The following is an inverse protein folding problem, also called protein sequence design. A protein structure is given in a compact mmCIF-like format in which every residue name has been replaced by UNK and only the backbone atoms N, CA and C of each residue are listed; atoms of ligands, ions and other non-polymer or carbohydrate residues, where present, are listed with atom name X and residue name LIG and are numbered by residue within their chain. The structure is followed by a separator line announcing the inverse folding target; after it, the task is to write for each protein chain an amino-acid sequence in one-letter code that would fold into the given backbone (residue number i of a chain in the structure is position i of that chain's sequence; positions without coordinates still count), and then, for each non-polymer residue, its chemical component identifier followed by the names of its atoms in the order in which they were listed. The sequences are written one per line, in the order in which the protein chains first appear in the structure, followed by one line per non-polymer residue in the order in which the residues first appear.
data_IF_802353374607
#
_entry.id   IF_802353374607
#
_cell.length_a   1.000
_cell.length_b   1.000
_cell.length_c   1.000
_cell.angle_alpha   90.00
_cell.angle_beta   90.00
_cell.angle_gamma   90.00
#
_symmetry.space_group_name_H-M   'P 1'
#
loop_
_entity.id
_entity.type
_entity.pdbx_description
1 polymer ?
#
# COMPACT_ATOMS: atom_id res chain seq x y z
N UNK A 1 -13.55 73.21 -53.12
CA UNK A 1 -13.40 72.87 -51.65
C UNK A 1 -13.83 71.74 -51.57
N UNK A 2 -12.95 70.61 -50.72
CA UNK A 2 -13.25 69.35 -50.50
C UNK A 2 -14.23 69.00 -49.22
N UNK A 3 -15.37 68.37 -49.20
CA UNK A 3 -15.74 67.78 -48.24
C UNK A 3 -15.07 66.97 -47.40
N UNK A 4 -14.67 67.47 -45.53
CA UNK A 4 -14.37 66.22 -45.49
C UNK A 4 -15.07 64.77 -44.84
N UNK A 5 -14.61 63.87 -44.65
CA UNK A 5 -15.14 62.32 -44.29
C UNK A 5 -14.65 62.21 -42.82
N UNK A 6 -15.79 62.02 -42.30
CA UNK A 6 -15.87 61.32 -41.08
C UNK A 6 -15.35 59.89 -40.93
N UNK A 7 -14.11 59.03 -40.39
CA UNK A 7 -13.73 57.74 -40.55
C UNK A 7 -13.89 57.38 -38.95
N UNK A 8 -15.14 56.62 -39.31
CA UNK A 8 -15.63 55.74 -38.15
C UNK A 8 -14.91 54.34 -38.06
N UNK A 9 -13.87 53.90 -36.92
CA UNK A 9 -13.42 53.16 -36.73
C UNK A 9 -13.91 51.63 -37.08
N UNK A 10 -13.52 50.58 -37.80
CA UNK A 10 -14.39 49.61 -37.85
C UNK A 10 -14.42 48.71 -36.29
N UNK A 11 -15.29 47.70 -36.14
CA UNK A 11 -15.26 46.93 -34.75
C UNK A 11 -14.69 46.00 -34.63
N UNK A 12 -13.32 46.11 -34.24
CA UNK A 12 -12.55 45.17 -33.84
C UNK A 12 -13.64 43.55 -33.08
N UNK A 13 -13.24 42.80 -34.32
CA UNK A 13 -14.20 41.42 -34.22
C UNK A 13 -13.20 40.30 -33.04
N UNK A 14 -13.52 40.43 -31.90
CA UNK A 14 -13.24 39.85 -30.82
C UNK A 14 -14.14 38.22 -30.43
N UNK A 15 -14.37 37.39 -31.54
CA UNK A 15 -14.80 36.01 -31.30
C UNK A 15 -13.88 35.48 -30.26
N UNK A 16 -14.76 35.73 -28.99
CA UNK A 16 -14.70 34.85 -27.88
C UNK A 16 -15.45 33.50 -28.55
N UNK A 17 -14.79 32.71 -28.69
CA UNK A 17 -15.69 31.66 -29.08
C UNK A 17 -15.32 30.80 -27.76
N UNK A 18 -16.54 30.65 -26.75
CA UNK A 18 -16.54 29.83 -26.00
C UNK A 18 -15.91 28.65 -26.13
N UNK A 19 -14.81 27.83 -25.53
CA UNK A 19 -14.63 26.47 -25.64
C UNK A 19 -16.03 25.82 -25.63
N UNK A 20 -16.39 24.84 -27.04
CA UNK A 20 -17.25 23.87 -26.73
C UNK A 20 -17.18 23.06 -25.20
N UNK A 21 -18.35 23.29 -24.55
CA UNK A 21 -19.28 22.76 -23.19
C UNK A 21 -19.19 21.16 -24.14
N UNK A 22 -18.85 20.52 -25.21
CA UNK A 22 -18.93 19.25 -25.71
C UNK A 22 -17.59 17.98 -25.61
N UNK A 23 -17.14 17.65 -24.36
CA UNK A 23 -16.95 16.59 -24.06
C UNK A 23 -17.02 16.57 -22.73
N UNK A 24 -17.92 15.65 -21.89
CA UNK A 24 -18.04 14.95 -20.85
C UNK A 24 -17.26 14.25 -21.11
N UNK A 25 -16.22 13.33 -19.85
CA UNK A 25 -15.37 12.64 -20.38
C UNK A 25 -16.17 11.04 -20.26
N UNK A 26 -15.73 10.46 -21.38
CA UNK A 26 -16.80 9.02 -21.60
C UNK A 26 -16.35 8.02 -20.54
N UNK A 27 -15.45 8.43 -19.61
CA UNK A 27 -14.67 7.99 -18.79
C UNK A 27 -15.91 7.56 -17.49
N UNK A 28 -16.43 6.08 -16.79
CA UNK A 28 -17.16 5.79 -15.61
C UNK A 28 -16.80 6.15 -14.71
N UNK A 29 -17.99 6.97 -14.20
CA UNK A 29 -18.15 6.84 -12.65
C UNK A 29 -17.67 5.84 -11.49
N UNK A 30 -16.95 5.93 -10.97
CA UNK A 30 -16.49 4.45 -10.07
C UNK A 30 -18.14 4.70 -8.91
N UNK A 31 -18.60 3.74 -8.89
CA UNK A 31 -19.62 3.69 -7.70
C UNK A 31 -19.24 2.25 -6.56
N UNK A 32 -20.10 1.99 -5.55
CA UNK A 32 -19.85 1.04 -4.46
C UNK A 32 -19.10 1.49 -3.62
N UNK A 33 -19.00 0.35 -2.40
CA UNK A 33 -18.44 0.50 -1.13
C UNK A 33 -16.93 1.17 -1.06
N UNK A 34 -16.21 0.66 -2.55
CA UNK A 34 -14.73 1.56 -2.47
C UNK A 34 -14.37 2.95 -2.57
N UNK A 35 -15.94 3.69 -3.19
CA UNK A 35 -15.98 4.92 -3.36
C UNK A 35 -15.98 6.13 -1.47
N UNK A 36 -14.89 5.79 -1.00
CA UNK A 36 -15.33 6.32 0.65
C UNK A 36 -14.05 7.58 0.65
N UNK A 37 -14.57 8.46 1.53
CA UNK A 37 -13.97 9.38 1.96
C UNK A 37 -13.54 9.47 4.02
N UNK A 38 -12.29 9.90 3.93
CA UNK A 38 -11.68 9.47 5.25
C UNK A 38 -12.25 10.02 6.43
N UNK A 39 -13.49 10.68 5.98
CA UNK A 39 -14.34 11.29 7.41
C UNK A 39 -14.95 10.22 7.29
N UNK A 40 -15.88 9.08 6.60
CA UNK A 40 -16.65 8.22 6.96
C UNK A 40 -16.23 7.84 8.63
N UNK A 41 -15.06 7.57 8.31
CA UNK A 41 -14.19 6.24 9.58
C UNK A 41 -14.18 7.16 10.84
N UNK A 42 -15.43 8.18 11.65
CA UNK A 42 -15.35 8.61 12.30
C UNK A 42 -14.99 7.78 14.01
N UNK A 43 -15.57 6.82 13.80
CA UNK A 43 -15.74 5.71 15.10
C UNK A 43 -14.92 4.79 14.76
N UNK A 44 -13.87 4.36 15.74
CA UNK A 44 -12.91 2.58 15.34
C UNK A 44 -13.96 1.74 15.59
N UNK A 45 -15.31 1.55 15.59
CA UNK A 45 -15.95 0.32 15.92
C UNK A 45 -16.08 0.41 14.11
N UNK A 46 -16.34 1.74 13.26
CA UNK A 46 -16.54 1.63 11.42
C UNK A 46 -15.45 0.64 10.80
N UNK A 47 -14.05 0.65 10.97
CA UNK A 47 -12.87 -0.30 10.58
C UNK A 47 -12.39 -1.16 11.58
N UNK A 48 -12.23 -0.89 12.62
CA UNK A 48 -12.08 -2.09 13.66
C UNK A 48 -13.00 -3.09 14.17
N UNK A 49 -11.93 -4.72 14.08
CA UNK A 49 -12.90 -5.25 14.77
C UNK A 49 -12.25 -5.99 15.65
N UNK A 50 -13.12 -6.13 17.07
CA UNK A 50 -12.11 -6.30 18.53
C UNK A 50 -11.98 -7.88 18.60
N UNK A 51 -10.94 -8.64 18.87
CA UNK A 51 -11.23 -10.33 18.98
C UNK A 51 -11.78 -10.14 20.24
N UNK A 52 -12.33 -11.36 20.53
CA UNK A 52 -12.73 -11.36 21.82
C UNK A 52 -12.09 -12.57 22.83
N UNK A 53 -11.93 -12.55 23.67
CA UNK A 53 -11.14 -13.28 25.00
C UNK A 53 -11.03 -14.68 24.11
N UNK A 54 -12.41 -15.18 23.88
CA UNK A 54 -12.46 -16.71 23.33
C UNK A 54 -12.06 -16.85 21.54
N UNK A 55 -12.03 -15.69 20.81
CA UNK A 55 -11.24 -15.17 19.74
C UNK A 55 -9.15 -15.80 19.98
N UNK A 56 -9.07 -15.20 20.73
CA UNK A 56 -7.55 -14.95 21.32
C UNK A 56 -7.44 -16.20 21.77
N UNK A 57 -8.01 -17.16 22.79
CA UNK A 57 -7.89 -17.93 22.95
C UNK A 57 -7.62 -19.03 22.04
N UNK A 58 -8.71 -19.04 20.89
CA UNK A 58 -8.41 -19.49 19.74
C UNK A 58 -7.30 -19.74 19.17
N UNK A 59 -6.96 -18.43 19.10
CA UNK A 59 -5.85 -18.72 18.22
C UNK A 59 -4.40 -19.09 19.11
N UNK A 60 -4.66 -18.82 20.59
CA UNK A 60 -3.41 -19.68 20.72
C UNK A 60 -3.48 -21.24 21.15
N UNK A 61 -4.23 -21.52 20.76
CA UNK A 61 -4.66 -22.94 20.59
C UNK A 61 -4.26 -23.30 19.07
N UNK A 62 -4.33 -22.72 18.47
CA UNK A 62 -4.03 -22.37 16.87
C UNK A 62 -2.05 -22.54 16.70
N UNK A 63 -1.60 -21.79 17.20
CA UNK A 63 -0.51 -21.25 16.86
C UNK A 63 0.22 -22.60 17.94
N UNK A 64 0.06 -23.27 18.99
CA UNK A 64 0.27 -24.58 20.04
C UNK A 64 0.44 -25.58 18.78
N UNK A 65 -0.70 -26.01 18.25
CA UNK A 65 -1.42 -26.61 17.63
C UNK A 65 -0.26 -26.97 16.46
N UNK A 66 -0.03 -25.84 15.27
CA UNK A 66 0.84 -25.51 14.53
C UNK A 66 2.38 -25.60 14.70
N UNK A 67 2.44 -25.05 15.55
CA UNK A 67 4.05 -25.98 16.45
C UNK A 67 4.38 -26.87 16.35
N UNK A 68 3.20 -27.67 17.56
CA UNK A 68 3.90 -29.14 17.43
C UNK A 68 3.85 -29.78 16.31
N UNK A 69 3.40 -29.78 15.04
CA UNK A 69 3.80 -30.31 13.55
C UNK A 69 4.81 -30.42 13.39
N UNK A 70 5.79 -29.31 13.63
CA UNK A 70 7.24 -29.49 13.09
C UNK A 70 7.57 -28.82 11.85
N UNK A 71 5.84 -28.43 10.93
CA UNK A 71 5.71 -27.56 10.11
C UNK A 71 7.06 -25.86 9.44
N UNK A 72 7.09 -25.98 8.55
CA UNK A 72 7.46 -24.60 8.21
C UNK A 72 6.11 -23.44 7.98
N UNK A 73 6.73 -22.74 8.29
CA UNK A 73 4.96 -21.63 8.46
C UNK A 73 4.70 -21.22 7.09
N UNK A 74 5.56 -21.90 5.93
CA UNK A 74 5.14 -21.80 4.85
C UNK A 74 3.90 -22.62 4.31
N UNK A 75 3.42 -23.34 5.14
CA UNK A 75 2.33 -24.50 4.68
C UNK A 75 1.25 -23.63 5.91
N UNK A 76 0.82 -22.92 6.78
CA UNK A 76 0.30 -22.12 7.61
C UNK A 76 -0.94 -21.51 6.33
N UNK A 77 -1.84 -22.37 6.34
CA UNK A 77 -3.32 -22.45 5.62
C UNK A 77 -4.36 -22.93 6.52
N UNK A 78 -6.06 -22.54 6.01
CA UNK A 78 -7.07 -23.02 7.10
C UNK A 78 -6.75 -24.16 7.98
N UNK A 79 -6.59 -25.22 7.13
CA UNK A 79 -6.34 -26.56 7.37
C UNK A 79 -5.40 -27.12 8.30
N UNK A 80 -4.55 -26.18 8.29
CA UNK A 80 -3.50 -26.32 9.20
C UNK A 80 -3.12 -25.59 10.37
N UNK A 81 -4.29 -24.41 10.48
CA UNK A 81 -4.25 -23.42 11.45
C UNK A 81 -5.96 -23.46 11.68
N UNK A 82 -6.99 -23.99 11.97
CA UNK A 82 -7.93 -24.64 12.19
C UNK A 82 -8.63 -23.21 13.31
N UNK A 83 -9.39 -22.23 12.67
CA UNK A 83 -9.86 -21.48 13.53
C UNK A 83 -11.26 -21.52 13.36
N UNK A 84 -12.27 -22.63 13.96
CA UNK A 84 -13.40 -22.84 13.70
C UNK A 84 -14.60 -21.54 13.99
N UNK A 85 -14.43 -21.07 14.99
CA UNK A 85 -15.26 -20.04 15.24
C UNK A 85 -14.83 -18.55 14.77
N UNK A 86 -13.32 -18.30 14.68
CA UNK A 86 -13.07 -16.88 14.08
C UNK A 86 -12.73 -17.02 12.71
N UNK A 87 -12.57 -18.29 11.90
CA UNK A 87 -12.54 -18.41 11.01
C UNK A 87 -13.34 -17.97 9.37
N UNK A 88 -14.59 -18.31 9.77
CA UNK A 88 -15.51 -17.85 9.32
C UNK A 88 -15.88 -16.32 9.48
N UNK A 89 -15.57 -15.90 10.36
CA UNK A 89 -15.44 -14.42 10.74
C UNK A 89 -14.79 -13.57 9.86
N UNK A 90 -13.44 -14.30 9.56
CA UNK A 90 -11.85 -13.74 8.72
C UNK A 90 -12.70 -13.44 7.75
N UNK A 91 -13.17 -14.99 6.76
CA UNK A 91 -13.63 -15.19 5.67
C UNK A 91 -14.68 -13.84 5.42
N UNK A 92 -15.41 -13.38 6.37
CA UNK A 92 -16.67 -12.34 5.78
C UNK A 92 -16.14 -10.95 5.81
N UNK A 93 -14.70 -10.90 6.63
CA UNK A 93 -13.95 -9.81 6.33
C UNK A 93 -13.11 -9.67 4.76
N UNK A 94 -12.56 -11.01 4.75
CA UNK A 94 -12.13 -11.06 3.15
C UNK A 94 -12.58 -10.43 2.39
N UNK A 95 -14.23 -10.55 2.36
CA UNK A 95 -14.89 -10.20 1.46
C UNK A 95 -15.38 -8.36 1.75
N UNK A 96 -15.38 -7.78 2.37
CA UNK A 96 -14.90 -7.23 3.21
C UNK A 96 -13.82 -6.13 2.41
N UNK A 97 -12.38 -6.69 2.43
CA UNK A 97 -11.21 -6.36 1.74
C UNK A 97 -11.23 -6.20 -0.14
N UNK A 98 -12.24 -7.30 -0.54
CA UNK A 98 -12.41 -7.93 -1.67
C UNK A 98 -13.61 -6.77 -2.85
N UNK A 99 -14.59 -6.56 -1.85
CA UNK A 99 -15.80 -5.69 -2.07
C UNK A 99 -16.23 -4.97 -1.68
N UNK A 100 -15.25 -4.49 -0.07
CA UNK A 100 -16.47 -3.49 0.52
C UNK A 100 -15.25 -2.39 0.64
N UNK A 101 -15.25 -2.06 1.68
CA UNK A 101 -14.58 -0.08 1.80
C UNK A 101 -12.87 -0.87 2.02
N UNK A 102 -12.60 -1.72 1.29
CA UNK A 102 -11.02 -2.53 0.85
C UNK A 102 -10.04 -2.64 2.10
N UNK A 103 -10.72 -2.58 3.30
CA UNK A 103 -9.55 -2.41 4.41
C UNK A 103 -10.10 -2.73 5.50
N UNK A 104 -9.63 -3.39 6.84
CA UNK A 104 -10.12 -3.78 8.09
C UNK A 104 -8.87 -3.58 9.04
N UNK A 105 -9.21 -3.49 10.36
CA UNK A 105 -8.23 -3.67 11.53
C UNK A 105 -8.48 -4.56 12.46
N UNK A 106 -7.75 -5.70 12.57
CA UNK A 106 -8.29 -6.76 13.64
C UNK A 106 -7.55 -6.14 15.16
N UNK A 107 -7.93 -5.83 15.96
CA UNK A 107 -7.74 -5.63 17.77
C UNK A 107 -7.70 -6.68 18.45
N UNK A 108 -6.66 -6.32 19.19
CA UNK A 108 -6.83 -7.52 20.70
C UNK A 108 -5.75 -8.61 20.65
N UNK A 109 -4.32 -8.72 19.91
CA UNK A 109 -3.59 -9.78 19.72
C UNK A 109 -2.94 -9.17 21.03
N UNK A 110 -1.93 -10.33 21.56
CA UNK A 110 -1.04 -9.67 23.01
C UNK A 110 -0.03 -10.25 21.99
N UNK A 111 1.30 -9.55 21.58
CA UNK A 111 2.37 -10.27 20.93
C UNK A 111 3.61 -10.21 21.73
N UNK A 112 3.59 -9.55 22.77
CA UNK A 112 4.12 -9.55 23.84
C UNK A 112 4.14 -10.76 24.84
N UNK A 113 3.23 -12.17 24.44
CA UNK A 113 3.12 -12.76 25.17
C UNK A 113 3.41 -13.93 24.16
N UNK A 114 4.15 -13.79 23.15
CA UNK A 114 4.40 -14.96 21.85
C UNK A 114 5.95 -14.70 21.81
N UNK A 115 6.31 -15.87 21.29
CA UNK A 115 7.65 -15.62 20.96
C UNK A 115 7.54 -14.98 19.46
N UNK A 116 8.80 -14.93 19.07
CA UNK A 116 8.86 -14.14 18.11
C UNK A 116 8.51 -15.09 16.44
N UNK A 117 8.53 -15.83 16.67
CA UNK A 117 8.44 -17.55 16.09
C UNK A 117 6.51 -17.53 16.03
N UNK A 118 6.51 -17.79 17.22
CA UNK A 118 4.87 -17.65 17.70
C UNK A 118 3.82 -16.10 16.91
N UNK A 119 4.66 -15.22 17.17
CA UNK A 119 3.87 -13.90 16.67
C UNK A 119 4.05 -14.53 14.80
N UNK A 120 4.70 -14.87 14.16
CA UNK A 120 5.01 -15.32 13.14
C UNK A 120 3.42 -16.38 12.51
N UNK A 121 3.88 -17.37 13.37
CA UNK A 121 2.51 -18.19 13.17
C UNK A 121 1.44 -17.78 13.36
N UNK A 122 1.00 -17.04 14.51
CA UNK A 122 -0.26 -16.10 14.60
C UNK A 122 -0.53 -15.30 13.49
N UNK A 123 0.32 -14.15 13.18
CA UNK A 123 0.14 -13.66 12.19
C UNK A 123 0.03 -14.20 10.84
N UNK A 124 0.62 -15.16 10.33
CA UNK A 124 0.59 -16.16 8.95
C UNK A 124 -0.62 -16.50 8.60
N UNK A 125 -0.85 -17.31 10.03
CA UNK A 125 -2.16 -18.41 9.97
C UNK A 125 -3.58 -17.29 10.23
N UNK A 126 -3.67 -16.46 10.88
CA UNK A 126 -4.82 -15.12 10.59
C UNK A 126 -4.90 -15.09 9.29
N UNK A 127 -4.13 -14.18 8.65
CA UNK A 127 -3.68 -13.79 7.52
C UNK A 127 -4.29 -14.79 6.19
N UNK A 128 -3.96 -15.93 6.50
CA UNK A 128 -4.53 -16.92 5.46
C UNK A 128 -5.86 -17.00 5.11
N UNK A 129 -6.62 -16.43 6.07
CA UNK A 129 -8.20 -16.45 5.87
C UNK A 129 -8.61 -15.65 5.00
N UNK A 130 -7.65 -14.52 4.82
CA UNK A 130 -7.85 -13.11 4.28
C UNK A 130 -7.14 -13.08 2.90
N UNK A 131 -6.03 -14.32 2.44
CA UNK A 131 -5.11 -14.65 1.83
C UNK A 131 -4.51 -15.78 1.66
N UNK A 132 -4.64 -16.17 0.89
CA UNK A 132 -4.27 -17.71 1.04
C UNK A 132 -2.44 -18.08 0.33
N UNK A 133 -2.32 -17.39 -0.71
CA UNK A 133 -0.93 -17.11 -0.87
C UNK A 133 -0.12 -15.98 -0.39
N UNK A 134 1.23 -15.90 -0.23
CA UNK A 134 1.81 -14.99 -0.29
C UNK A 134 3.17 -14.39 -1.36
N UNK A 135 3.43 -13.25 -1.02
CA UNK A 135 4.03 -12.90 -2.10
C UNK A 135 5.37 -12.52 -2.03
N UNK A 136 6.75 -13.06 -2.63
CA UNK A 136 8.03 -12.96 -2.71
C UNK A 136 8.26 -11.13 -2.71
N UNK A 137 8.63 -10.50 -2.11
CA UNK A 137 8.72 -9.04 -1.86
C UNK A 137 9.79 -8.58 -2.14
N UNK A 138 10.63 -9.23 -2.59
CA UNK A 138 11.78 -8.82 -3.65
C UNK A 138 12.62 -10.24 -4.07
N UNK A 139 13.36 -10.01 -5.05
CA UNK A 139 14.00 -11.25 -5.83
C UNK A 139 15.01 -12.17 -5.00
N UNK A 140 13.97 -13.30 -4.95
CA UNK A 140 14.88 -14.53 -3.80
C UNK A 140 14.69 -14.07 -2.52
N UNK A 141 13.67 -12.52 -1.84
CA UNK A 141 13.67 -12.46 -0.56
C UNK A 141 12.45 -13.35 -0.01
N UNK A 142 12.03 -12.58 1.51
CA UNK A 142 10.62 -13.70 2.20
C UNK A 142 9.34 -13.01 1.71
N UNK A 143 8.88 -14.07 1.86
CA UNK A 143 7.53 -13.53 2.38
C UNK A 143 7.34 -13.09 2.88
N UNK A 144 7.41 -12.72 4.24
CA UNK A 144 7.29 -12.16 5.40
C UNK A 144 8.44 -11.13 5.56
N UNK A 145 8.29 -9.79 5.75
CA UNK A 145 9.70 -8.94 5.85
C UNK A 145 8.72 -8.04 6.90
N UNK A 146 9.98 -7.42 7.66
CA UNK A 146 10.07 -6.76 9.10
C UNK A 146 9.80 -4.99 8.45
N UNK A 147 8.50 -4.42 9.11
CA UNK A 147 9.16 -3.07 9.09
C UNK A 147 9.60 -2.77 10.59
N UNK A 148 10.82 -2.44 10.10
CA UNK A 148 11.79 -1.81 11.53
C UNK A 148 12.23 -0.75 11.35
N UNK A 149 11.76 0.54 12.44
CA UNK A 149 12.64 1.65 11.97
C UNK A 149 14.07 1.38 12.35
N UNK A 150 15.16 1.83 10.97
CA UNK A 150 16.70 1.34 10.92
C UNK A 150 16.94 2.93 10.66
N UNK A 151 16.21 3.85 11.23
CA UNK A 151 16.92 5.16 10.56
C UNK A 151 18.30 5.24 11.26
N UNK A 152 19.00 4.58 11.88
CA UNK A 152 20.44 4.86 12.41
C UNK A 152 21.10 4.16 11.39
N UNK A 153 21.29 2.84 11.15
CA UNK A 153 21.58 2.13 10.39
C UNK A 153 21.24 2.46 8.70
N UNK A 154 20.53 3.25 8.41
CA UNK A 154 20.54 3.93 6.79
C UNK A 154 21.47 5.54 7.15
N UNK A 155 20.89 5.68 7.87
CA UNK A 155 21.82 7.01 7.92
C UNK A 155 23.33 6.24 7.36
N UNK A 156 23.80 5.84 8.17
CA UNK A 156 25.23 4.93 8.24
C UNK A 156 25.34 4.35 7.05
N UNK A 157 24.70 3.32 6.29
CA UNK A 157 24.39 2.93 5.23
C UNK A 157 24.71 3.66 3.63
N UNK A 158 23.84 4.81 4.07
CA UNK A 158 23.78 6.05 2.94
C UNK A 158 25.05 6.87 2.90
N UNK A 159 25.93 7.05 3.72
CA UNK A 159 26.84 7.93 4.03
C UNK A 159 28.09 6.72 3.58
N UNK A 160 27.57 5.01 3.06
CA UNK A 160 28.62 4.12 2.97
C UNK A 160 28.25 3.73 1.29
N UNK A 161 27.32 4.30 0.23
CA UNK A 161 26.50 4.28 -0.55
C UNK A 161 26.16 2.67 -0.82
N UNK A 162 26.12 2.06 0.30
CA UNK A 162 25.69 0.23 0.68
C UNK A 162 24.34 -0.31 0.67
N UNK A 163 23.70 0.17 0.09
CA UNK A 163 22.23 -0.34 -0.50
C UNK A 163 21.05 0.23 0.51
N UNK A 164 19.92 0.80 -0.57
CA UNK A 164 19.29 1.50 -0.19
C UNK A 164 18.37 0.62 0.59
N UNK A 165 17.71 1.11 2.04
CA UNK A 165 16.58 0.60 2.92
C UNK A 165 15.47 1.40 2.48
N UNK A 166 14.05 0.81 2.14
CA UNK A 166 12.62 1.27 2.00
C UNK A 166 11.82 2.01 3.31
N UNK A 167 11.28 3.72 2.76
CA UNK A 167 11.42 4.67 3.24
C UNK A 167 10.30 4.20 4.34
N UNK A 168 10.09 3.08 4.57
CA UNK A 168 9.18 2.46 5.68
C UNK A 168 9.74 1.85 6.62
N UNK A 169 11.00 1.71 6.49
CA UNK A 169 12.26 2.09 7.60
C UNK A 169 12.98 2.90 7.95
N UNK A 170 11.99 4.25 7.80
CA UNK A 170 13.02 5.56 8.21
C UNK A 170 11.54 6.18 9.39
N UNK A 171 12.04 7.14 9.93
CA UNK A 171 11.43 8.08 10.70
C UNK A 171 10.52 9.57 10.07
N UNK A 172 11.43 9.36 8.94
CA UNK A 172 10.17 10.37 8.37
C UNK A 172 9.27 10.12 7.29
N UNK A 173 8.45 10.76 6.61
CA UNK A 173 7.10 10.73 6.56
C UNK A 173 6.74 9.69 5.04
N UNK A 174 6.36 8.67 5.26
CA UNK A 174 5.77 7.78 4.15
C UNK A 174 5.05 8.57 2.99
N UNK A 175 5.25 8.78 1.85
CA UNK A 175 4.19 9.41 0.88
C UNK A 175 3.19 8.36 0.43
N UNK A 176 2.23 9.08 -0.03
CA UNK A 176 1.43 7.70 -0.40
C UNK A 176 1.91 7.11 -1.74
N UNK A 177 1.39 5.95 -1.44
CA UNK A 177 1.56 4.59 -3.05
C UNK A 177 0.63 3.97 -3.03
N UNK A 178 1.31 3.24 -3.66
CA UNK A 178 0.60 1.42 -3.81
C UNK A 178 1.62 0.75 -4.00
N UNK A 179 1.72 -0.62 -3.58
CA UNK A 179 2.85 -1.66 -3.81
C UNK A 179 2.43 -2.46 -4.63
N UNK A 180 3.26 -3.53 -5.34
CA UNK A 180 2.85 -4.51 -5.98
C UNK A 180 2.01 -6.04 -5.11
N UNK A 181 1.39 -6.59 -5.91
CA UNK A 181 0.79 -7.72 -5.29
C UNK A 181 -1.20 -6.90 -4.91
N UNK A 182 -1.62 -7.65 -4.38
CA UNK A 182 -3.60 -7.39 -4.01
C UNK A 182 -3.73 -7.00 -2.71
N UNK A 183 -3.04 -7.89 -1.70
CA UNK A 183 -3.45 -6.98 -0.23
C UNK A 183 -2.66 -7.16 0.60
N UNK A 184 -2.25 -6.01 1.70
CA UNK A 184 -1.11 -5.60 2.18
C UNK A 184 -1.71 -6.06 3.85
N UNK A 185 -0.79 -6.46 4.39
CA UNK A 185 -1.06 -6.68 5.42
C UNK A 185 -0.02 -6.70 6.58
N UNK A 186 -0.12 -6.36 7.91
CA UNK A 186 0.27 -5.33 8.52
C UNK A 186 0.11 -5.82 9.94
N UNK A 187 0.79 -6.39 10.75
CA UNK A 187 0.86 -7.00 12.17
C UNK A 187 1.75 -5.67 13.06
N UNK A 188 1.30 -4.99 14.44
CA UNK A 188 1.48 -4.33 14.92
C UNK A 188 2.44 -5.05 16.13
N UNK A 189 3.99 -5.45 15.72
CA UNK A 189 4.54 -5.40 17.28
C UNK A 189 4.83 -4.87 18.32
N UNK A 190 5.04 -3.68 18.08
CA UNK A 190 4.87 -2.11 18.37
C UNK A 190 4.76 -1.03 17.36
N UNK A 191 4.04 -0.51 17.99
CA UNK A 191 3.95 1.09 17.30
C UNK A 191 4.72 2.10 17.49
N UNK A 192 4.95 3.16 16.83
CA UNK A 192 6.21 4.46 17.64
C UNK A 192 5.09 5.04 18.76
N UNK A 193 5.99 5.74 19.69
CA UNK A 193 5.55 6.28 20.62
C UNK A 193 4.58 7.45 20.44
N UNK A 194 5.15 8.61 19.44
CA UNK A 194 4.99 9.41 19.11
C UNK A 194 4.75 9.38 17.63
N UNK A 195 3.70 10.29 17.06
CA UNK A 195 3.29 10.33 14.93
C UNK A 195 3.34 8.45 14.71
N UNK A 196 3.49 8.64 13.58
CA UNK A 196 3.36 7.89 12.60
C UNK A 196 2.37 6.75 12.76
N UNK A 197 1.37 7.67 12.22
CA UNK A 197 -0.17 7.44 12.27
C UNK A 197 -0.24 6.63 10.67
N UNK A 198 -1.22 5.66 10.32
CA UNK A 198 -1.73 5.64 9.09
C UNK A 198 -2.40 6.37 8.35
N UNK A 199 -2.07 6.66 7.00
CA UNK A 199 -2.74 7.17 6.10
C UNK A 199 -3.49 6.13 5.17
N UNK A 200 -4.79 6.66 4.81
CA UNK A 200 -5.05 5.44 3.82
C UNK A 200 -5.94 6.32 3.23
N UNK A 201 -6.18 6.27 1.61
CA UNK A 201 -7.35 6.85 0.99
C UNK A 201 -7.10 6.00 -0.51
N UNK A 202 -9.22 5.94 -0.34
CA UNK A 202 -9.54 5.31 -1.60
C UNK A 202 -9.41 5.78 -2.79
N UNK A 203 -8.25 5.30 -3.73
CA UNK A 203 -8.21 5.74 -5.34
C UNK A 203 -9.60 5.98 -6.00
N UNK A 204 -10.62 5.04 -5.77
CA UNK A 204 -11.53 5.35 -6.21
C UNK A 204 -12.21 6.68 -6.40
N UNK A 205 -12.10 7.41 -4.88
CA UNK A 205 -12.53 8.43 -4.29
C UNK A 205 -11.37 9.52 -5.27
N UNK A 206 -10.72 9.41 -5.22
CA UNK A 206 -9.47 10.34 -6.17
C UNK A 206 -9.48 10.54 -7.47
N UNK A 207 -10.74 8.99 -8.24
CA UNK A 207 -10.68 9.22 -9.68
C UNK A 207 -11.72 9.83 -9.07
N UNK A 208 -12.84 9.84 -9.12
CA UNK A 208 -14.13 10.48 -8.85
C UNK A 208 -14.09 11.82 -8.83
N UNK A 209 -13.16 12.39 -7.88
CA UNK A 209 -13.04 13.47 -7.85
C UNK A 209 -12.33 14.31 -8.70
N UNK A 210 -11.08 13.71 -9.62
CA UNK A 210 -10.14 13.90 -10.92
C UNK A 210 -11.10 14.07 -12.16
N UNK A 211 -12.16 13.33 -12.01
CA UNK A 211 -13.33 12.48 -12.91
C UNK A 211 -13.69 14.25 -12.91
N UNK A 212 -14.51 15.13 -12.04
CA UNK A 212 -15.12 16.30 -11.71
C UNK A 212 -14.06 17.52 -12.42
N UNK A 213 -13.11 17.37 -11.80
CA UNK A 213 -12.49 18.84 -11.45
C UNK A 213 -11.15 18.74 -12.18
N UNK A 214 -10.44 17.24 -12.72
CA UNK A 214 -9.32 17.76 -13.48
C UNK A 214 -9.12 16.59 -14.20
N UNK A 215 -10.11 16.37 -15.03
CA UNK A 215 -9.82 14.44 -16.28
C UNK A 215 -8.76 14.91 -16.73
N UNK A 216 -8.02 15.84 -17.28
CA UNK A 216 -6.46 16.24 -17.93
C UNK A 216 -5.71 14.91 -17.13
N UNK A 217 -5.41 15.44 -15.68
CA UNK A 217 -4.43 13.99 -14.86
C UNK A 217 -5.21 12.73 -15.12
N UNK A 218 -6.54 12.38 -15.01
CA UNK A 218 -6.58 10.79 -15.63
C UNK A 218 -5.94 10.65 -16.65
N UNK A 219 -5.95 11.32 -17.88
CA UNK A 219 -5.36 11.15 -18.96
C UNK A 219 -3.84 10.90 -18.93
N UNK A 220 -3.17 11.84 -18.43
CA UNK A 220 -1.82 11.64 -17.86
C UNK A 220 -1.56 10.73 -16.89
N UNK A 221 -2.21 9.87 -16.15
CA UNK A 221 -1.90 8.96 -15.22
C UNK A 221 -2.34 7.53 -16.35
N UNK A 222 -3.14 7.33 -17.19
CA UNK A 222 -3.01 6.68 -18.13
C UNK A 222 -1.89 6.46 -19.23
N UNK A 223 -1.19 7.51 -19.05
CA UNK A 223 -0.20 7.11 -20.24
C UNK A 223 1.11 6.18 -20.16
N UNK A 224 2.19 6.24 -20.40
CA UNK A 224 3.35 5.12 -20.57
C UNK A 224 3.95 5.94 -19.43
N UNK A 225 4.66 6.28 -18.38
CA UNK A 225 5.15 6.08 -17.58
C UNK A 225 7.17 6.08 -17.49
N UNK A 226 7.63 5.91 -17.56
CA UNK A 226 9.17 5.97 -17.37
C UNK A 226 9.54 5.30 -16.31
N UNK A 227 9.77 4.55 -16.06
CA UNK A 227 10.03 3.91 -14.10
C UNK A 227 11.15 3.33 -14.62
N UNK A 228 12.17 3.91 -13.20
CA UNK A 228 13.40 3.68 -12.69
C UNK A 228 13.41 2.62 -12.17
N UNK A 229 14.15 1.19 -12.43
CA UNK A 229 14.48 0.27 -11.70
C UNK A 229 15.31 0.17 -10.46
N UNK A 230 16.11 1.29 -10.46
CA UNK A 230 17.45 1.26 -9.10
C UNK A 230 18.48 0.17 -9.60
N UNK A 231 17.92 -0.73 -10.63
CA UNK A 231 18.50 -2.04 -10.09
C UNK A 231 19.87 -2.33 -12.02
N UNK A 232 20.91 -2.17 -11.88
CA UNK A 232 21.73 -2.33 -12.95
C UNK A 232 21.24 -3.28 -13.57
N UNK A 233 20.94 -4.64 -13.79
CA UNK A 233 20.44 -5.65 -14.31
C UNK A 233 19.22 -6.12 -14.41
N UNK A 234 17.81 -4.47 -14.02
CA UNK A 234 16.77 -4.78 -14.69
C UNK A 234 16.54 -3.60 -15.20
N UNK A 235 16.42 -3.98 -16.95
CA UNK A 235 16.05 -2.34 -17.77
C UNK A 235 14.86 -1.71 -17.02
N UNK A 236 14.83 -0.27 -17.00
CA UNK A 236 14.08 0.74 -17.09
C UNK A 236 12.45 0.55 -17.75
N UNK A 237 11.52 0.72 -17.31
CA UNK A 237 10.11 0.00 -18.47
C UNK A 237 9.24 1.21 -18.25
N UNK A 238 8.19 1.08 -19.13
CA UNK A 238 6.83 1.77 -19.49
C UNK A 238 6.10 1.15 -18.52
N UNK A 239 4.65 1.78 -18.19
CA UNK A 239 3.30 1.46 -17.45
C UNK A 239 2.99 2.59 -16.81
N UNK A 240 1.76 2.45 -17.13
CA UNK A 240 0.32 3.57 -16.81
C UNK A 240 0.17 3.62 -15.06
N UNK A 241 0.20 4.94 -14.52
CA UNK A 241 -0.33 4.91 -13.10
C UNK A 241 -1.60 4.36 -12.57
N UNK A 242 -2.41 4.47 -13.75
CA UNK A 242 -4.08 4.09 -13.48
C UNK A 242 -4.08 2.86 -14.89
N UNK A 243 -4.94 2.05 -14.18
CA UNK A 243 -5.15 0.99 -14.91
C UNK A 243 -6.51 0.85 -14.85
N UNK A 244 -7.32 0.13 -15.94
CA UNK A 244 -8.78 -1.12 -15.78
C UNK A 244 -8.48 -2.19 -16.08
N UNK A 245 -9.35 -3.13 -15.15
CA UNK A 245 -9.88 -4.46 -15.83
C UNK A 245 -10.91 -4.33 -15.18
N UNK A 246 -11.85 -5.49 -16.27
CA UNK A 246 -13.12 -5.12 -16.17
C UNK A 246 -13.63 -3.97 -15.40
N UNK A 247 -13.61 -2.82 -15.98
CA UNK A 247 -14.50 -1.84 -15.53
C UNK A 247 -14.36 -1.75 -13.77
N UNK A 248 -13.09 -2.16 -13.68
CA UNK A 248 -12.41 -1.78 -12.17
C UNK A 248 -11.58 -0.76 -12.55
N UNK A 249 -10.74 0.16 -11.86
CA UNK A 249 -9.70 1.06 -11.60
C UNK A 249 -8.99 0.68 -11.21
N UNK A 250 -7.45 0.13 -11.35
CA UNK A 250 -6.47 -0.13 -10.26
C UNK A 250 -5.44 1.28 -10.41
N UNK A 251 -5.08 1.48 -9.03
CA UNK A 251 -4.47 2.56 -9.51
C UNK A 251 -3.02 2.34 -8.45
N UNK A 252 -1.90 2.02 -9.69
CA UNK A 252 -0.59 1.36 -9.34
C UNK A 252 0.42 3.23 -9.07
N UNK A 253 0.19 3.86 -7.73
CA UNK A 253 0.68 5.49 -7.66
C UNK A 253 1.58 4.89 -7.06
N UNK A 254 3.33 5.32 -7.70
CA UNK A 254 4.07 5.11 -6.98
C UNK A 254 5.28 6.15 -7.13
N UNK A 255 5.84 7.47 -6.17
CA UNK A 255 6.43 8.63 -6.10
C UNK A 255 8.14 8.48 -6.42
N UNK A 256 8.76 7.40 -5.57
CA UNK A 256 10.24 6.91 -5.77
C UNK A 256 10.59 6.64 -7.52
N UNK A 257 10.02 5.71 -7.99
CA UNK A 257 10.32 5.69 -9.48
C UNK A 257 10.88 6.66 -10.04
N UNK A 258 9.62 8.14 -10.03
CA UNK A 258 9.91 8.88 -10.99
C UNK A 258 10.80 10.36 -10.69
N UNK A 259 11.29 10.46 -9.00
CA UNK A 259 12.02 11.41 -7.95
C UNK A 259 12.97 11.00 -7.21
N UNK A 260 13.30 9.95 -7.42
CA UNK A 260 14.26 8.96 -6.90
C UNK A 260 13.71 9.15 -5.23
N UNK A 261 15.39 9.11 -4.24
CA UNK A 261 15.21 9.98 -3.09
C UNK A 261 16.38 10.35 -2.52
N UNK A 262 16.81 10.85 -1.70
CA UNK A 262 17.82 11.36 -1.25
C UNK A 262 18.41 10.10 -0.92
N UNK A 263 20.21 10.63 -1.18
CA UNK A 263 20.88 9.56 -1.11
C UNK A 263 21.09 8.16 -2.50
N UNK A 264 20.10 7.92 -3.27
CA UNK A 264 19.81 7.08 -4.24
C UNK A 264 18.63 8.04 -5.35
N UNK A 265 19.38 9.05 -5.84
CA UNK A 265 18.29 9.89 -6.69
C UNK A 265 18.27 8.81 -8.26
N UNK A 266 17.08 9.37 -9.16
CA UNK A 266 17.04 8.46 -10.13
C UNK A 266 17.91 8.64 -11.31
N UNK A 267 17.75 7.32 -12.02
CA UNK A 267 18.75 7.30 -12.91
C UNK A 267 18.78 8.97 -14.13
N UNK A 268 20.19 9.66 -14.19
CA UNK A 268 19.82 10.57 -15.10
C UNK A 268 19.88 10.75 -16.56
N UNK A 269 20.52 9.24 -17.05
CA UNK A 269 20.12 9.20 -18.47
C UNK A 269 18.19 8.79 -19.02
N UNK A 270 17.49 8.73 -17.80
CA UNK A 270 16.15 8.60 -18.13
C UNK A 270 15.53 9.80 -18.18
N UNK A 271 16.23 11.07 -18.54
CA UNK A 271 15.97 12.10 -18.54
C UNK A 271 15.10 12.97 -17.34
N UNK A 272 14.35 14.25 -17.28
CA UNK A 272 13.63 14.87 -16.08
C UNK A 272 12.39 14.44 -16.06
N UNK A 273 11.86 13.90 -15.39
CA UNK A 273 10.22 13.58 -15.67
C UNK A 273 9.53 14.85 -15.84
N UNK A 274 8.87 14.96 -17.59
CA UNK A 274 7.72 15.40 -17.79
C UNK A 274 6.70 16.63 -16.81
N UNK A 275 6.48 18.12 -17.43
CA UNK A 275 6.40 19.05 -15.94
C UNK A 275 4.43 18.48 -15.84
N UNK A 276 4.08 17.70 -16.94
CA UNK A 276 2.28 17.03 -16.44
C UNK A 276 2.73 16.38 -16.01
N UNK A 277 3.17 15.38 -15.93
CA UNK A 277 3.75 13.97 -15.20
C UNK A 277 3.89 14.40 -13.84
N UNK A 278 4.85 15.63 -13.40
CA UNK A 278 5.03 15.96 -12.04
C UNK A 278 4.01 15.85 -11.06
N UNK A 279 3.02 17.39 -12.27
CA UNK A 279 1.64 18.05 -11.94
C UNK A 279 0.82 16.81 -11.35
N UNK A 280 0.18 15.56 -12.24
CA UNK A 280 0.01 14.81 -11.86
C UNK A 280 0.26 13.99 -10.51
N UNK A 281 1.70 13.52 -10.17
CA UNK A 281 1.79 12.93 -8.73
C UNK A 281 1.30 14.21 -8.04
N UNK A 282 1.51 15.30 -7.83
CA UNK A 282 1.26 16.48 -6.78
C UNK A 282 0.05 16.65 -6.44
N UNK A 283 -1.24 16.34 -7.25
CA UNK A 283 -2.71 16.96 -7.41
C UNK A 283 -2.96 15.34 -7.07
N UNK A 284 -2.38 14.23 -7.30
CA UNK A 284 -2.80 13.23 -6.69
C UNK A 284 -2.43 12.83 -5.60
N UNK A 285 -1.34 13.49 -4.92
CA UNK A 285 -0.76 13.21 -3.59
C UNK A 285 -1.95 14.30 -2.38
N UNK A 286 -2.13 15.41 -3.12
CA UNK A 286 -2.86 16.18 -2.35
C UNK A 286 -4.17 16.08 -2.17
N UNK A 287 -4.78 15.31 -2.99
CA UNK A 287 -6.61 15.01 -2.80
C UNK A 287 -6.27 13.68 -1.91
N UNK A 288 -5.08 12.80 -2.03
CA UNK A 288 -5.18 11.88 -1.18
C UNK A 288 -5.03 12.13 0.36
N UNK A 289 -4.52 13.17 0.19
CA UNK A 289 -3.92 14.08 1.58
C UNK A 289 -5.55 14.33 2.42
N UNK A 290 -5.99 15.10 1.35
CA UNK A 290 -7.54 15.28 1.58
C UNK A 290 -8.75 14.70 2.37
N UNK A 291 -7.95 13.67 1.27
CA UNK A 291 -9.35 12.55 1.51
C UNK A 291 -9.44 11.57 2.48
N UNK A 292 -8.14 11.05 3.05
CA UNK A 292 -7.48 10.03 3.84
C UNK A 292 -8.07 9.59 4.51
N UNK A 293 -8.45 8.64 5.41
CA UNK A 293 -8.11 8.00 7.08
C UNK A 293 -7.11 7.86 7.52
N UNK A 294 -7.09 8.50 8.75
CA UNK A 294 -5.89 8.52 9.51
C UNK A 294 -6.23 8.03 11.16
N UNK A 295 -5.13 6.50 10.96
CA UNK A 295 -5.32 6.45 12.12
C UNK A 295 -4.09 5.63 12.70
N UNK A 296 -4.28 5.38 14.38
CA UNK A 296 -2.64 5.25 15.02
C UNK A 296 -3.07 3.75 15.29
N UNK A 297 -1.93 2.37 14.91
CA UNK A 297 -2.00 1.18 15.27
C UNK A 297 -1.94 1.53 16.74
N UNK A 298 -2.81 0.22 17.61
CA UNK A 298 -2.12 -0.30 18.65
C UNK A 298 -1.10 -1.60 18.47
N UNK A 299 -0.41 -1.32 19.54
CA UNK A 299 0.60 -3.33 19.38
C UNK A 299 -0.74 -4.42 19.84
N UNK A 300 -0.27 -4.99 18.66
CA UNK A 300 -1.48 -6.33 18.60
C UNK A 300 -2.52 -5.80 17.25
N UNK A 301 -2.25 -4.48 16.87
CA UNK A 301 -3.50 -4.62 15.87
C UNK A 301 -2.94 -5.16 14.22
N UNK A 302 -3.41 -5.87 13.69
CA UNK A 302 -3.68 -6.31 12.46
C UNK A 302 -4.76 -5.30 11.12
N UNK A 303 -3.44 -4.84 10.52
CA UNK A 303 -4.81 -4.59 9.48
C UNK A 303 -4.47 -5.30 8.30
N UNK A 304 -5.65 -5.42 7.49
CA UNK A 304 -5.42 -5.40 5.96
C UNK A 304 -6.29 -4.62 5.34
N UNK A 305 -5.44 -4.51 4.07
CA UNK A 305 -5.92 -3.83 3.01
C UNK A 305 -5.94 -4.15 1.52
N UNK A 306 -6.53 -3.60 0.84
CA UNK A 306 -6.81 -3.90 -0.58
C UNK A 306 -5.91 -3.11 -1.56
N UNK A 307 -4.35 -3.59 -1.99
CA UNK A 307 -3.78 -2.68 -2.39
C UNK A 307 -3.72 -2.36 -4.06
N UNK A 308 -4.82 -2.57 -4.64
CA UNK A 308 -4.86 -2.26 -5.93
C UNK A 308 -6.43 -0.71 -5.95
N UNK A 309 -6.89 -0.46 -4.80
CA UNK A 309 -7.67 0.38 -4.72
C UNK A 309 -7.10 1.39 -3.64
N UNK A 310 -6.45 1.22 -2.63
CA UNK A 310 -5.92 2.13 -1.35
C UNK A 310 -4.32 2.52 -1.52
N UNK A 311 -4.23 3.83 -1.91
CA UNK A 311 -2.99 4.35 -1.37
C UNK A 311 -3.00 4.70 -0.32
N UNK A 312 -1.86 4.30 0.32
CA UNK A 312 -1.50 4.30 1.76
C UNK A 312 -0.35 5.29 1.79
N UNK A 313 -0.08 5.86 3.39
CA UNK A 313 0.91 6.33 3.48
C UNK A 313 1.14 6.55 5.06
N UNK A 314 2.21 7.04 5.65
CA UNK A 314 2.25 7.08 7.11
C UNK A 314 3.34 8.47 7.62
N UNK A 315 2.99 9.05 8.56
CA UNK A 315 3.32 10.23 8.90
C UNK A 315 4.62 9.88 9.12
N UNK A 316 5.35 11.01 9.50
CA UNK A 316 7.02 11.00 10.16
C UNK A 316 6.29 10.72 11.39
N UNK A 317 7.68 9.89 12.60
CA UNK A 317 7.30 9.36 13.75
C UNK A 317 8.68 9.63 14.44
N UNK A 318 8.51 10.15 15.72
CA UNK A 318 10.36 10.10 16.66
C UNK A 318 10.65 8.95 16.87
N UNK A 319 11.86 8.57 16.48
CA UNK A 319 12.50 7.44 16.55
C UNK A 319 12.76 7.17 18.34
N UNK A 320 13.12 5.79 18.66
CA UNK A 320 12.71 5.45 19.91
C UNK A 320 14.71 5.29 20.81
N UNK A 321 15.07 5.45 21.63
CA UNK A 321 16.12 4.83 21.79
C UNK A 321 16.43 3.74 22.37
N UNK A 322 17.46 2.79 22.15
CA UNK A 322 17.25 1.52 22.24
C UNK A 322 16.40 0.69 21.34
N UNK A 323 17.03 -0.72 21.02
CA UNK A 323 16.52 -1.49 19.92
C UNK A 323 15.05 -1.98 20.02
N UNK A 324 14.62 -2.29 21.55
CA UNK A 324 13.58 -2.62 22.48
C UNK A 324 12.69 -1.63 21.80
N UNK A 325 12.71 -0.04 21.79
CA UNK A 325 11.42 0.57 21.99
C UNK A 325 11.16 1.03 20.31
N UNK A 326 11.75 0.86 19.48
CA UNK A 326 11.64 0.69 17.91
C UNK A 326 10.36 0.19 17.63
N UNK A 327 9.19 1.10 16.99
CA UNK A 327 8.07 1.10 15.93
C UNK A 327 8.69 -0.31 15.11
N UNK A 328 7.78 -1.34 15.09
CA UNK A 328 7.77 -2.74 14.75
C UNK A 328 6.72 -3.63 14.13
N UNK A 329 6.48 -3.34 12.86
CA UNK A 329 5.72 -4.17 12.19
C UNK A 329 6.20 -5.61 11.15
N UNK A 330 4.96 -6.53 11.32
CA UNK A 330 5.22 -7.49 10.34
C UNK A 330 4.53 -7.17 8.97
N UNK A 331 4.97 -7.63 7.41
CA UNK A 331 4.19 -7.13 6.70
C UNK A 331 4.29 -8.41 5.23
N UNK A 332 2.67 -8.62 5.23
CA UNK A 332 2.93 -10.00 4.42
C UNK A 332 2.53 -9.07 2.94
N UNK A 333 2.60 -10.06 1.86
CA UNK A 333 1.80 -9.22 0.72
C UNK A 333 0.92 -10.50 0.30
N UNK A 334 -0.18 -10.43 0.17
CA UNK A 334 -1.15 -11.80 -0.11
C UNK A 334 -2.28 -11.23 -1.16
N UNK A 335 -2.30 -12.72 -1.48
CA UNK A 335 -3.43 -12.31 -2.39
C UNK A 335 -5.01 -13.95 -2.26
N UNK A 336 -5.58 -13.73 -2.52
CA UNK A 336 -6.83 -14.41 -2.11
C UNK A 336 -7.04 -15.08 -3.46
N UNK A 337 -6.96 -16.97 -3.89
CA UNK A 337 -7.46 -17.00 -5.15
C UNK A 337 -8.59 -17.26 -6.13
N UNK A 338 -9.70 -16.94 -4.65
CA UNK A 338 -11.15 -17.11 -4.73
C UNK A 338 -11.42 -15.73 -4.95
N UNK A 339 -10.77 -15.03 -4.28
CA UNK A 339 -11.84 -13.92 -3.85
C UNK A 339 -10.77 -12.57 -5.20
N UNK A 340 -9.40 -13.14 -4.89
CA UNK A 340 -8.63 -12.35 -6.16
C UNK A 340 -9.38 -11.42 -7.41
N UNK A 341 -9.13 -10.19 -7.87
CA UNK A 341 -9.21 -9.34 -9.21
C UNK A 341 -8.46 -9.85 -10.03
N UNK A 342 -8.74 -9.45 -11.28
CA UNK A 342 -7.84 -9.76 -12.93
C UNK A 342 -7.26 -8.66 -12.42
N UNK A 343 -5.64 -8.71 -13.03
CA UNK A 343 -5.34 -7.90 -13.19
C UNK A 343 -4.73 -7.70 -14.61
N UNK A 344 -5.08 -5.64 -15.08
CA UNK A 344 -4.00 -5.23 -16.13
C UNK A 344 -3.29 -5.99 -16.91
N UNK A 345 -3.26 -6.36 -18.25
CA UNK A 345 -1.67 -7.19 -18.79
C UNK A 345 -0.72 -6.83 -18.13
N UNK A 346 -0.15 -5.52 -17.63
CA UNK A 346 1.26 -5.05 -17.35
C UNK A 346 1.01 -5.34 -15.77
N UNK A 347 0.05 -5.53 -14.82
CA UNK A 347 0.51 -5.88 -13.57
C UNK A 347 0.68 -7.50 -13.63
N UNK A 348 -0.09 -8.27 -14.42
CA UNK A 348 0.04 -9.92 -14.65
C UNK A 348 1.60 -10.27 -14.51
N UNK A 349 2.47 -10.13 -15.12
CA UNK A 349 3.69 -10.78 -14.70
C UNK A 349 4.50 -10.51 -13.85
N UNK A 350 4.83 -8.92 -13.13
CA UNK A 350 4.81 -8.99 -11.68
C UNK A 350 4.38 -9.68 -10.97
N UNK A 351 3.31 -9.88 -10.83
CA UNK A 351 2.33 -9.89 -9.54
C UNK A 351 2.47 -11.36 -9.42
N UNK A 352 1.90 -12.39 -10.77
CA UNK A 352 2.31 -13.45 -10.95
C UNK A 352 4.07 -14.22 -10.12
N UNK A 353 5.01 -13.66 -10.62
CA UNK A 353 6.27 -13.76 -10.03
C UNK A 353 6.48 -13.98 -8.69
N UNK A 354 5.82 -12.82 -7.92
CA UNK A 354 5.43 -12.61 -6.43
C UNK A 354 4.74 -14.06 -5.99
N UNK A 355 4.20 -14.81 -6.34
CA UNK A 355 3.17 -15.97 -5.73
C UNK A 355 3.70 -17.44 -6.60
N UNK A 356 4.92 -17.37 -7.63
CA UNK A 356 5.77 -18.55 -8.68
C UNK A 356 6.07 -19.60 -7.34
N UNK A 357 5.64 -19.66 -6.19
CA UNK A 357 6.57 -20.97 -5.38
C UNK A 357 5.28 -21.86 -4.84
N UNK A 358 6.45 -22.69 -4.02
CA UNK A 358 5.74 -23.94 -2.77
C UNK A 358 5.87 -23.35 -1.60
N UNK A 359 5.17 -23.73 -0.72
CA UNK A 359 4.85 -23.82 0.28
C UNK A 359 6.13 -24.17 1.22
N UNK A 360 7.18 -25.07 0.50
CA UNK A 360 8.63 -24.93 1.01
C UNK A 360 9.36 -23.97 0.55
N UNK A 361 9.51 -23.03 -0.33
CA UNK A 361 10.03 -22.46 -0.72
C UNK A 361 9.97 -20.80 0.05
N UNK A 362 8.93 -21.00 0.85
CA UNK A 362 8.94 -19.54 1.47
C UNK A 362 9.66 -19.39 2.59
N UNK A 363 10.57 -18.44 2.55
CA UNK A 363 11.49 -17.95 3.62
C UNK A 363 10.69 -16.76 4.55
N UNK A 364 10.67 -16.94 5.84
CA UNK A 364 9.96 -16.22 7.22
C UNK A 364 11.72 -15.73 7.94
N UNK A 365 11.58 -14.43 7.45
CA UNK A 365 12.61 -13.86 8.10
C UNK A 365 12.28 -13.50 9.56
N UNK A 366 12.34 -14.08 10.74
CA UNK A 366 12.07 -13.68 12.01
C UNK A 366 12.43 -13.03 13.32
N UNK A 367 13.56 -12.69 12.74
CA UNK A 367 14.10 -11.01 13.42
C UNK A 367 14.90 -9.96 12.21
N UNK A 368 14.50 -8.72 12.45
CA UNK A 368 15.09 -8.11 12.06
C UNK A 368 16.36 -7.70 11.66
N UNK A 369 17.54 -8.01 11.08
CA UNK A 369 19.18 -7.74 11.27
C UNK A 369 18.83 -6.17 10.95
N UNK A 370 19.97 -5.57 11.85
CA UNK A 370 20.91 -6.27 12.58
C UNK A 370 20.74 -5.79 14.19
N UNK A 371 19.80 -6.84 14.71
CA UNK A 371 19.68 -7.06 15.85
C UNK A 371 20.42 -7.66 16.51
N UNK A 372 21.54 -7.41 16.77
CA UNK A 372 22.63 -8.34 17.83
C UNK A 372 21.40 -8.27 19.47
N UNK A 373 20.88 -9.50 19.65
CA UNK A 373 20.68 -9.92 20.93
C UNK A 373 19.73 -11.12 21.02
N UNK A 374 20.11 -12.57 21.27
CA UNK A 374 19.59 -13.59 21.52
C UNK A 374 19.26 -13.42 22.94
N UNK A 375 17.92 -13.55 23.15
CA UNK A 375 17.36 -13.25 24.19
C UNK A 375 16.47 -14.80 24.20
N UNK A 376 16.68 -15.82 25.29
CA UNK A 376 15.45 -16.82 25.62
C UNK A 376 15.38 -17.87 24.12
N UNK A 377 16.05 -19.12 24.06
CA UNK A 377 15.21 -20.13 23.44
C UNK A 377 13.69 -20.22 23.78
#
# INVERSE_FOLDING_TARGET
MASASIIVPAPLGHGFEQPGVDQVPEQPVMTGPMVWHGSQFVDDETFVVELTKNDIAEVDKAVAAFEATGLSPGHLSPETFPLPMLGPKLRALSLRVHEGEGFFVLRGLQPWKYRRIENTIAFTGISSYIGNRRGVQSPGGPVMTHIFDFSKEVEEKEKLNDGYLGHANRTSFLPFHSDDGHIISLYCLKGADIGGRTLLASSWAIYNKLLLTRPDIIETLKEEWLWDSFMPSNPSFRRPLLLEEQGRIICNYRIRPFLGTPGYPRNAALGPLPAHQAEALDVVAQLADEMCHRFQFQTGDIQFLNNLTILHAREEFQGSEGNENRRHLLRLVQMDEELSWGLPKELKDVTAKMYDHGPDDETFIWSPEPLPYVIGQ
#
